data_IF_087511594249
#
_entry.id   IF_087511594249
#
_cell.length_a   1.000
_cell.length_b   1.000
_cell.length_c   1.000
_cell.angle_alpha   90.00
_cell.angle_beta   90.00
_cell.angle_gamma   90.00
#
_symmetry.space_group_name_H-M   'P 1'
#
loop_
_entity.id
_entity.type
_entity.pdbx_description
1 polymer ?
#
# COMPACT_ATOMS: atom_id res chain seq x y z
N UNK A 1 -19.74 75.94 13.70
CA UNK A 1 -19.15 74.51 14.61
C UNK A 1 -20.26 73.86 14.34
N UNK A 2 -21.12 73.52 14.47
CA UNK A 2 -21.94 71.92 13.72
C UNK A 2 -21.81 71.13 12.16
N UNK A 3 -20.94 71.94 11.58
CA UNK A 3 -20.94 70.87 10.37
C UNK A 3 -19.55 69.74 10.33
N UNK A 4 -19.26 70.04 11.31
CA UNK A 4 -17.97 68.70 11.75
C UNK A 4 -18.07 67.68 11.90
N UNK A 5 -19.47 67.43 12.83
CA UNK A 5 -20.03 65.90 13.14
C UNK A 5 -20.45 65.43 11.99
N UNK A 6 -20.71 65.34 10.68
CA UNK A 6 -21.53 64.38 9.92
C UNK A 6 -20.24 63.49 9.20
N UNK A 7 -19.16 64.27 8.96
CA UNK A 7 -18.36 63.61 8.11
C UNK A 7 -17.80 62.36 8.38
N UNK A 8 -17.96 62.24 10.34
CA UNK A 8 -17.14 61.05 10.59
C UNK A 8 -17.85 59.20 11.14
N UNK A 9 -18.99 59.35 10.84
CA UNK A 9 -20.10 58.21 10.75
C UNK A 9 -20.33 57.66 9.57
N UNK A 10 -20.07 58.03 8.22
CA UNK A 10 -20.24 57.53 6.94
C UNK A 10 -18.97 56.57 6.71
N UNK A 11 -17.75 56.79 7.23
CA UNK A 11 -16.41 55.60 7.03
C UNK A 11 -16.30 54.49 7.41
N UNK A 12 -17.57 54.38 8.41
CA UNK A 12 -17.17 53.10 9.93
C UNK A 12 -18.62 51.83 9.00
N UNK A 13 -19.06 52.57 7.72
CA UNK A 13 -20.14 51.33 7.19
C UNK A 13 -19.96 50.65 6.57
N UNK A 14 -18.48 50.85 5.61
CA UNK A 14 -18.03 50.20 4.38
C UNK A 14 -17.10 48.77 4.71
N UNK A 15 -16.74 48.63 5.65
CA UNK A 15 -15.46 47.67 5.99
C UNK A 15 -16.40 46.33 6.42
N UNK A 16 -17.37 45.80 6.35
CA UNK A 16 -18.20 44.95 7.18
C UNK A 16 -18.79 43.92 5.66
N UNK A 17 -17.91 44.60 4.17
CA UNK A 17 -18.72 43.13 3.12
C UNK A 17 -17.17 43.02 2.64
N UNK A 18 -15.99 42.91 3.60
CA UNK A 18 -15.26 41.67 3.02
C UNK A 18 -15.48 40.19 2.80
N UNK A 19 -16.22 39.84 1.75
CA UNK A 19 -16.84 38.54 1.50
C UNK A 19 -15.92 37.40 2.12
N UNK A 20 -16.49 36.43 2.98
CA UNK A 20 -16.08 34.79 2.74
C UNK A 20 -15.77 34.60 1.57
N UNK A 21 -14.54 35.00 0.38
CA UNK A 21 -14.06 34.19 -0.40
C UNK A 21 -14.03 32.80 0.62
N UNK A 22 -14.91 31.74 -0.35
CA UNK A 22 -14.72 30.60 0.19
C UNK A 22 -13.90 30.59 -1.03
N UNK A 23 -12.26 29.93 -0.47
CA UNK A 23 -11.37 29.31 -1.08
C UNK A 23 -12.01 28.06 -1.26
N UNK A 24 -12.68 28.06 -2.62
CA UNK A 24 -12.40 26.46 -3.61
C UNK A 24 -10.81 26.00 -3.32
N UNK A 25 -10.96 25.01 -1.87
CA UNK A 25 -9.76 24.06 -1.84
C UNK A 25 -9.83 23.88 -4.07
N UNK A 26 -9.21 24.34 -4.32
CA UNK A 26 -8.51 23.63 -5.61
C UNK A 26 -7.35 22.61 -5.30
N UNK A 27 -8.39 21.09 -4.64
CA UNK A 27 -7.95 19.85 -4.56
C UNK A 27 -8.03 19.51 -5.97
N UNK A 28 -6.95 20.07 -6.51
CA UNK A 28 -6.43 19.01 -7.78
C UNK A 28 -6.30 17.46 -6.89
N UNK A 29 -7.17 16.98 -7.32
CA UNK A 29 -7.38 15.28 -6.62
C UNK A 29 -5.88 14.79 -7.28
N UNK A 30 -5.03 14.40 -6.24
CA UNK A 30 -3.85 13.88 -6.26
C UNK A 30 -3.75 12.74 -7.14
N UNK A 31 -3.68 12.24 -8.19
CA UNK A 31 -3.08 10.96 -8.62
C UNK A 31 -2.23 10.46 -8.38
N UNK A 32 -2.75 8.95 -7.57
CA UNK A 32 -1.35 7.97 -7.01
C UNK A 32 -1.08 7.03 -8.33
N UNK A 33 0.09 6.86 -8.50
CA UNK A 33 0.81 5.81 -9.35
C UNK A 33 1.27 4.89 -8.42
N UNK A 34 0.89 4.01 -8.57
CA UNK A 34 1.10 2.43 -7.68
C UNK A 34 1.50 1.52 -9.02
N UNK A 35 2.57 0.61 -8.53
CA UNK A 35 3.19 -0.62 -9.43
C UNK A 35 2.68 -1.60 -8.54
N UNK A 36 2.39 -2.39 -8.90
CA UNK A 36 2.21 -4.36 -8.43
C UNK A 36 2.81 -4.93 -9.56
N UNK A 37 3.82 -5.56 -8.44
CA UNK A 37 4.46 -6.48 -8.86
C UNK A 37 3.89 -8.20 -8.37
N UNK A 38 3.73 -9.12 -9.00
CA UNK A 38 2.93 -10.35 -8.44
C UNK A 38 4.05 -11.11 -9.32
N UNK A 39 4.30 -12.10 -8.01
CA UNK A 39 5.30 -13.29 -8.55
C UNK A 39 4.82 -14.57 -9.94
N UNK A 40 3.96 -14.83 -9.59
CA UNK A 40 3.18 -15.94 -10.08
C UNK A 40 1.64 -15.68 -10.57
N UNK A 41 1.17 -16.48 -11.57
CA UNK A 41 -0.28 -16.31 -11.74
C UNK A 41 -1.14 -17.50 -10.67
N UNK A 42 -1.56 -17.39 -9.54
CA UNK A 42 -2.22 -17.83 -8.80
C UNK A 42 -3.41 -17.49 -8.45
N UNK A 43 -4.30 -18.48 -8.29
CA UNK A 43 -5.88 -17.76 -7.69
C UNK A 43 -5.29 -17.05 -6.14
N UNK A 44 -4.87 -17.74 -5.12
CA UNK A 44 -4.25 -16.92 -3.91
C UNK A 44 -3.62 -16.14 -4.24
N UNK A 45 -2.92 -15.18 -5.19
CA UNK A 45 -1.73 -14.29 -5.28
C UNK A 45 -2.86 -13.11 -5.62
N UNK A 46 -3.95 -13.83 -6.72
CA UNK A 46 -4.82 -12.95 -7.46
C UNK A 46 -5.93 -12.15 -6.67
N UNK A 47 -6.53 -13.15 -5.39
CA UNK A 47 -7.32 -12.66 -4.77
C UNK A 47 -6.46 -11.76 -3.62
N UNK A 48 -5.19 -11.82 -3.26
CA UNK A 48 -4.27 -10.86 -2.29
C UNK A 48 -4.40 -9.49 -2.88
N UNK A 49 -4.46 -9.59 -4.60
CA UNK A 49 -4.08 -8.13 -5.63
C UNK A 49 -5.34 -7.78 -5.39
N UNK A 50 -6.77 -8.42 -5.47
CA UNK A 50 -8.38 -8.27 -5.65
C UNK A 50 -8.25 -7.59 -4.48
N UNK A 51 -8.18 -7.72 -2.93
CA UNK A 51 -7.95 -7.89 -2.07
C UNK A 51 -7.86 -6.57 -1.58
N UNK A 52 -6.12 -5.92 -1.64
CA UNK A 52 -5.71 -5.41 -1.58
C UNK A 52 -6.03 -3.68 -2.23
N UNK A 53 -6.74 -3.85 -3.81
CA UNK A 53 -7.19 -2.80 -4.46
C UNK A 53 -8.63 -2.66 -4.30
N UNK A 54 -9.17 -3.64 -3.54
CA UNK A 54 -10.48 -3.94 -2.70
C UNK A 54 -10.38 -2.58 -1.39
N UNK A 55 -9.03 -2.74 -0.72
CA UNK A 55 -9.14 -2.28 0.35
C UNK A 55 -8.85 -0.70 0.26
N UNK A 56 -8.19 -0.52 -0.99
CA UNK A 56 -7.80 1.15 -1.72
C UNK A 56 -9.11 1.96 -1.69
N UNK A 57 -10.09 1.03 -2.34
CA UNK A 57 -11.52 1.69 -2.94
C UNK A 57 -12.06 1.91 -2.31
N UNK A 58 -12.40 1.23 -1.15
CA UNK A 58 -13.12 1.43 0.35
C UNK A 58 -12.15 2.82 1.14
N UNK A 59 -11.01 3.35 1.11
CA UNK A 59 -10.64 4.50 1.45
C UNK A 59 -11.03 5.57 0.50
N UNK A 60 -11.52 5.36 -0.61
CA UNK A 60 -11.53 6.59 -2.13
C UNK A 60 -10.59 6.52 -2.70
N UNK A 61 -9.73 5.44 -3.01
CA UNK A 61 -8.83 5.10 -3.91
C UNK A 61 -9.04 4.22 -5.22
N UNK A 62 -9.15 5.05 -6.08
CA UNK A 62 -9.92 4.06 -7.06
C UNK A 62 -9.54 4.17 -8.80
N UNK A 63 -9.14 2.97 -8.95
CA UNK A 63 -8.74 2.83 -10.83
C UNK A 63 -9.45 4.26 -11.54
N UNK A 64 -9.23 4.94 -12.40
CA UNK A 64 -9.76 5.76 -13.75
C UNK A 64 -10.41 6.74 -12.60
N UNK A 65 -9.88 7.25 -11.29
CA UNK A 65 -10.48 8.54 -10.40
C UNK A 65 -8.89 9.16 -9.83
N UNK A 66 -8.25 8.86 -9.40
CA UNK A 66 -7.14 9.27 -8.75
C UNK A 66 -5.89 8.04 -8.46
N UNK A 67 -6.09 7.26 -9.04
CA UNK A 67 -5.36 5.91 -8.94
C UNK A 67 -4.95 5.86 -10.69
N UNK A 68 -3.34 5.36 -10.66
CA UNK A 68 -2.85 4.63 -12.28
C UNK A 68 -2.10 3.62 -11.49
N UNK A 69 -2.83 2.43 -12.08
CA UNK A 69 -1.94 1.01 -11.32
C UNK A 69 -0.63 0.77 -13.16
N UNK A 70 -0.45 0.48 -12.31
CA UNK A 70 0.81 -0.32 -13.21
C UNK A 70 1.38 -2.01 -12.85
N UNK A 71 0.45 -3.01 -13.18
CA UNK A 71 0.66 -4.28 -13.05
C UNK A 71 2.36 -4.70 -13.88
N UNK A 72 2.17 -5.63 -12.63
CA UNK A 72 3.34 -6.78 -13.44
C UNK A 72 3.40 -7.86 -12.79
N UNK A 73 3.66 -8.73 -13.78
CA UNK A 73 3.64 -10.53 -13.24
C UNK A 73 5.19 -11.35 -13.82
N UNK A 74 5.83 -11.79 -13.13
CA UNK A 74 7.12 -11.93 -13.20
C UNK A 74 7.28 -14.01 -13.48
N UNK A 75 5.93 -14.20 -13.73
CA UNK A 75 5.44 -15.60 -14.19
C UNK A 75 6.58 -16.83 -13.09
N UNK A 76 6.92 -16.90 -12.27
CA UNK A 76 7.65 -17.88 -11.19
C UNK A 76 9.14 -17.02 -11.53
N UNK A 77 9.03 -16.15 -12.41
CA UNK A 77 10.57 -15.76 -12.82
C UNK A 77 11.56 -14.80 -12.13
N UNK A 78 12.50 -14.65 -11.41
CA UNK A 78 13.38 -14.22 -10.58
C UNK A 78 13.95 -13.21 -10.86
N UNK A 79 14.57 -13.73 -12.47
CA UNK A 79 15.33 -12.18 -13.24
C UNK A 79 14.38 -11.81 -13.41
N UNK A 80 13.25 -11.83 -14.02
CA UNK A 80 12.33 -11.11 -14.39
C UNK A 80 11.81 -10.30 -13.22
N UNK A 81 10.95 -10.73 -12.28
CA UNK A 81 10.70 -9.92 -10.80
C UNK A 81 11.56 -8.82 -10.35
N UNK A 82 13.48 -9.47 -10.63
CA UNK A 82 14.15 -8.20 -10.45
C UNK A 82 14.49 -6.86 -11.51
N UNK A 83 14.21 -7.39 -12.54
CA UNK A 83 14.13 -6.55 -13.54
C UNK A 83 12.51 -5.35 -13.72
N UNK A 84 11.39 -6.27 -13.15
CA UNK A 84 10.37 -5.20 -13.00
C UNK A 84 11.02 -4.09 -11.72
N UNK A 85 10.98 -5.21 -10.81
CA UNK A 85 11.19 -4.21 -9.30
C UNK A 85 12.60 -3.08 -9.76
N UNK A 86 13.26 -3.16 -10.62
CA UNK A 86 14.41 -2.31 -10.97
C UNK A 86 13.67 -1.07 -12.19
N UNK A 87 12.77 -1.70 -13.01
CA UNK A 87 11.96 -0.89 -13.64
C UNK A 87 10.91 0.40 -13.04
N UNK A 88 10.48 -0.49 -11.40
CA UNK A 88 9.60 0.34 -10.50
C UNK A 88 10.17 1.54 -10.25
N UNK A 89 11.39 1.05 -9.49
CA UNK A 89 12.32 1.92 -8.91
C UNK A 89 12.94 3.04 -9.62
N UNK A 90 12.79 2.66 -10.78
CA UNK A 90 13.23 4.15 -11.54
C UNK A 90 11.69 4.88 -12.25
N UNK A 91 11.18 4.99 -11.96
CA UNK A 91 9.67 5.55 -12.09
C UNK A 91 9.17 6.05 -11.12
N UNK A 92 8.94 7.68 -10.78
CA UNK A 92 8.24 8.16 -9.79
C UNK A 92 6.86 7.51 -9.60
N UNK A 93 7.36 6.24 -8.83
CA UNK A 93 5.86 5.80 -8.34
C UNK A 93 5.57 6.06 -6.53
N UNK A 94 4.04 6.42 -6.22
CA UNK A 94 3.80 6.59 -5.11
C UNK A 94 4.06 5.51 -4.22
N UNK A 95 3.88 4.20 -4.04
CA UNK A 95 4.41 3.44 -4.22
C UNK A 95 4.21 1.86 -4.72
N UNK A 96 5.21 0.66 -4.18
CA UNK A 96 5.24 -0.45 -5.03
C UNK A 96 3.84 -1.28 -3.74
N UNK A 97 3.15 -2.43 -4.46
CA UNK A 97 2.75 -3.70 -3.71
C UNK A 97 2.98 -4.39 -4.33
N UNK A 98 3.80 -5.69 -3.62
CA UNK A 98 4.16 -6.94 -3.51
C UNK A 98 4.17 -8.15 -3.00
N UNK A 99 3.44 -8.56 -4.16
CA UNK A 99 2.48 -10.29 -3.93
C UNK A 99 3.89 -11.17 -3.90
N UNK A 100 3.70 -11.85 -2.68
CA UNK A 100 4.52 -13.39 -2.96
C UNK A 100 6.19 -12.77 -1.97
N UNK A 101 7.26 -13.81 -1.18
CA UNK A 101 8.00 -13.28 -0.43
C UNK A 101 9.00 -13.16 -2.07
N UNK A 102 9.08 -13.63 -2.67
CA UNK A 102 9.92 -12.85 -3.90
C UNK A 102 9.96 -11.41 -4.68
N UNK A 103 8.61 -11.43 -4.83
CA UNK A 103 8.50 -10.21 -5.31
C UNK A 103 8.64 -8.68 -4.46
N UNK A 104 8.51 -9.33 -2.98
CA UNK A 104 8.61 -8.20 -1.84
C UNK A 104 9.69 -8.33 -1.55
N UNK A 105 11.03 -9.36 -1.83
CA UNK A 105 12.53 -8.89 -1.93
C UNK A 105 13.04 -8.26 -3.13
N UNK A 106 12.95 -8.44 -4.25
CA UNK A 106 12.98 -7.86 -5.58
C UNK A 106 12.77 -6.35 -4.82
N UNK A 107 11.60 -6.13 -4.56
CA UNK A 107 10.44 -4.20 -4.83
C UNK A 107 11.64 -3.40 -3.40
N UNK A 108 12.09 -4.52 -2.53
CA UNK A 108 12.79 -3.98 -0.96
C UNK A 108 14.21 -3.60 -1.96
N UNK A 109 14.38 -4.68 -2.55
CA UNK A 109 16.17 -4.16 -2.73
C UNK A 109 16.41 -3.45 -4.02
N UNK A 110 15.12 -3.49 -4.50
CA UNK A 110 15.18 -2.02 -5.70
C UNK A 110 15.52 -0.61 -5.08
N UNK A 111 14.84 -0.52 -3.75
CA UNK A 111 14.01 0.83 -3.26
C UNK A 111 14.30 1.10 -2.35
N UNK A 112 15.20 -0.22 -1.78
CA UNK A 112 15.46 0.43 -0.36
C UNK A 112 16.96 1.90 0.42
N UNK A 113 17.26 1.95 -0.60
CA UNK A 113 17.63 3.74 -0.97
C UNK A 113 17.04 4.77 -1.58
N UNK A 114 15.94 4.77 -1.63
CA UNK A 114 15.03 5.38 -2.04
C UNK A 114 13.75 6.18 -1.16
N UNK A 115 12.64 7.14 -1.49
CA UNK A 115 11.45 7.11 -0.40
C UNK A 115 10.34 6.29 -1.05
N UNK A 116 10.12 5.37 -2.26
CA UNK A 116 9.10 4.95 -2.53
C UNK A 116 8.75 3.58 -1.29
N UNK A 117 7.55 3.65 -0.49
CA UNK A 117 7.24 2.75 0.10
C UNK A 117 6.54 1.32 -0.81
N UNK A 118 7.18 -0.02 -0.09
CA UNK A 118 7.33 -0.91 -0.29
C UNK A 118 5.83 -1.62 0.56
N UNK A 119 4.59 -2.20 -0.11
CA UNK A 119 3.70 -2.64 0.39
C UNK A 119 3.64 -4.31 0.23
N UNK A 120 3.57 -5.25 0.97
CA UNK A 120 3.87 -6.82 0.90
C UNK A 120 2.51 -7.37 1.00
N UNK A 121 1.97 -8.41 0.57
CA UNK A 121 1.39 -9.07 0.83
C UNK A 121 1.36 -10.78 0.70
N UNK A 122 0.99 -11.67 1.01
CA UNK A 122 1.36 -13.08 0.82
C UNK A 122 2.82 -13.26 1.16
N UNK A 123 3.64 -12.62 2.19
CA UNK A 123 4.92 -13.10 2.59
C UNK A 123 4.47 -14.21 4.05
N UNK A 124 4.87 -14.95 3.79
CA UNK A 124 5.09 -16.11 4.64
C UNK A 124 5.94 -15.68 6.18
N UNK A 125 6.78 -15.26 6.04
CA UNK A 125 8.24 -14.83 7.13
C UNK A 125 8.63 -13.33 7.02
N UNK A 126 7.97 -12.28 7.27
CA UNK A 126 8.49 -11.23 6.72
C UNK A 126 9.92 -11.41 7.77
N UNK A 127 9.77 -11.82 9.05
CA UNK A 127 11.22 -12.03 9.70
C UNK A 127 12.58 -12.90 9.02
N UNK A 128 12.14 -13.89 8.39
CA UNK A 128 13.04 -14.92 7.43
C UNK A 128 13.84 -13.92 6.11
N UNK A 129 12.51 -12.99 5.63
CA UNK A 129 12.87 -12.46 4.70
C UNK A 129 13.73 -10.95 4.75
N UNK A 130 13.80 -10.97 6.22
CA UNK A 130 14.72 -9.49 6.57
C UNK A 130 13.96 -7.93 6.28
N UNK A 131 12.36 -8.18 6.40
CA UNK A 131 11.56 -6.90 6.32
C UNK A 131 11.19 -6.66 7.80
N UNK A 132 11.97 -7.43 8.98
CA UNK A 132 11.47 -6.52 10.22
C UNK A 132 12.44 -7.61 11.34
N UNK A 133 13.04 -5.92 11.86
CA UNK A 133 14.16 -6.33 12.98
C UNK A 133 13.60 -7.45 14.02
N UNK A 134 14.96 -7.86 14.86
CA UNK A 134 14.78 -8.31 15.93
C UNK A 134 13.53 -8.02 17.07
N UNK A 135 13.47 -6.85 17.29
CA UNK A 135 12.13 -6.51 17.95
C UNK A 135 10.67 -6.47 17.43
N UNK A 136 10.75 -6.66 15.49
CA UNK A 136 9.53 -7.26 14.97
C UNK A 136 9.35 -5.56 14.56
N UNK A 137 9.91 -4.86 14.61
CA UNK A 137 9.47 -3.64 14.03
C UNK A 137 10.39 -3.34 12.11
N UNK A 138 9.68 -3.27 11.29
CA UNK A 138 9.68 -2.69 9.92
C UNK A 138 10.73 -2.21 9.73
N UNK A 139 11.83 -2.63 8.89
CA UNK A 139 13.01 -2.02 8.73
C UNK A 139 12.74 -1.21 7.19
N UNK A 140 13.67 -0.36 6.75
CA UNK A 140 13.68 0.78 6.15
C UNK A 140 12.20 1.04 5.36
N UNK A 141 12.17 1.26 4.21
CA UNK A 141 10.72 1.64 3.60
C UNK A 141 9.59 0.46 3.34
N UNK A 142 9.41 -1.15 3.68
CA UNK A 142 9.12 -1.45 3.73
C UNK A 142 7.88 -2.38 4.76
N UNK A 143 6.38 -2.71 4.25
CA UNK A 143 5.84 -3.06 5.80
C UNK A 143 4.68 -4.01 4.68
N UNK A 144 3.95 -4.68 5.64
CA UNK A 144 2.96 -5.68 4.87
C UNK A 144 1.96 -6.65 5.86
N UNK A 145 1.52 -7.34 5.22
CA UNK A 145 0.68 -8.67 5.92
C UNK A 145 1.52 -10.12 5.87
N UNK A 146 1.05 -10.56 6.63
CA UNK A 146 2.12 -12.05 6.41
C UNK A 146 0.65 -13.24 6.82
N UNK A 147 1.19 -14.01 5.71
CA UNK A 147 0.70 -15.21 5.48
C UNK A 147 0.70 -16.54 6.38
N UNK A 148 1.68 -16.30 7.87
CA UNK A 148 2.44 -17.61 8.23
C UNK A 148 0.89 -18.67 8.69
N UNK A 149 1.49 -19.22 8.05
CA UNK A 149 0.75 -20.61 8.97
C UNK A 149 1.42 -21.42 10.19
N UNK A 150 1.01 -21.68 10.99
CA UNK A 150 1.08 -22.16 12.08
C UNK A 150 1.29 -23.62 12.42
N UNK A 151 1.83 -24.37 11.92
CA UNK A 151 2.10 -26.10 11.45
C UNK A 151 1.38 -26.25 12.64
N UNK A 152 1.68 -26.06 13.83
CA UNK A 152 1.31 -26.75 15.21
C UNK A 152 -0.20 -26.67 15.41
N UNK A 153 -0.80 -25.21 14.99
CA UNK A 153 -2.23 -25.75 14.99
C UNK A 153 -2.69 -25.94 13.70
N UNK A 154 -2.35 -26.36 12.66
CA UNK A 154 -2.85 -27.41 11.65
C UNK A 154 -2.49 -28.73 12.37
N UNK A 155 -1.45 -29.14 12.76
CA UNK A 155 -1.65 -30.59 13.01
C UNK A 155 -2.39 -30.91 14.41
N UNK A 156 -2.97 -29.75 15.45
CA UNK A 156 -4.06 -29.87 16.42
C UNK A 156 -5.23 -29.84 15.92
N UNK A 157 -5.82 -29.09 14.61
CA UNK A 157 -6.82 -29.05 13.83
C UNK A 157 -6.86 -30.81 13.25
N UNK A 158 -5.69 -31.08 12.57
CA UNK A 158 -5.52 -32.99 12.14
C UNK A 158 -6.12 -33.83 13.22
N UNK A 159 -5.68 -33.63 14.39
CA UNK A 159 -5.49 -34.16 15.47
C UNK A 159 -7.34 -34.34 15.90
N UNK A 160 -7.84 -33.22 16.23
CA UNK A 160 -9.40 -32.89 16.85
C UNK A 160 -9.96 -33.30 15.47
N UNK A 161 -9.57 -33.36 14.04
CA UNK A 161 -10.83 -34.21 12.95
C UNK A 161 -11.08 -35.46 13.06
N UNK A 162 -9.53 -35.92 13.01
CA UNK A 162 -8.90 -37.73 12.81
C UNK A 162 -8.57 -38.07 14.43
N UNK A 163 -9.00 -37.95 15.35
CA UNK A 163 -8.24 -38.38 16.24
C UNK A 163 -7.34 -39.70 16.67
N UNK A 164 -8.05 -40.48 15.75
CA UNK A 164 -7.37 -42.28 15.43
C UNK A 164 -6.29 -42.03 14.08
N UNK A 165 -6.01 -40.76 13.80
CA UNK A 165 -4.63 -41.06 12.39
C UNK A 165 -3.39 -40.99 13.02
N UNK A 166 -2.30 -41.95 12.40
CA UNK A 166 -1.40 -42.08 12.78
C UNK A 166 -0.35 -42.02 12.22
N UNK A 167 -0.76 -41.42 11.18
CA UNK A 167 0.28 -40.80 9.64
C UNK A 167 -0.54 -39.88 9.21
N UNK A 168 0.49 -38.63 8.82
CA UNK A 168 -0.01 -37.67 8.15
C UNK A 168 1.15 -37.37 6.98
N UNK A 169 0.66 -37.46 5.72
CA UNK A 169 1.44 -37.14 4.58
C UNK A 169 1.66 -35.88 4.40
N UNK A 170 2.57 -35.03 3.51
CA UNK A 170 3.17 -33.68 3.32
C UNK A 170 3.53 -33.75 1.92
N UNK A 171 2.82 -32.50 1.65
CA UNK A 171 3.57 -32.63 0.10
C UNK A 171 4.33 -30.77 0.29
N UNK A 172 5.35 -30.88 -0.20
CA UNK A 172 6.48 -29.71 -0.74
C UNK A 172 7.01 -29.51 -1.83
#
# INVERSE_FOLDING_TARGET
KKILAAGLTAVMAMSLMVGCGSKKDDSSSKTYNLGIIQFAEHGSLDNCRKGFLKGLESEGIKEGENLKITYKNSQADTATDNQIASNFASKKLDMICAIATPSAQSAYNATKDSDIPVVYTAVTSPKAAGFVDKEGKNVGNITGTSDLVLADKQLKLIRQMMPKAKNVGIFY
#
